data_IF_169832426453
#
_entry.id   IF_169832426453
#
_cell.length_a   1.000
_cell.length_b   1.000
_cell.length_c   1.000
_cell.angle_alpha   90.00
_cell.angle_beta   90.00
_cell.angle_gamma   90.00
#
_symmetry.space_group_name_H-M   'P 1'
#
loop_
_entity.id
_entity.type
_entity.pdbx_description
1 polymer ?
#
# COMPACT_ATOMS: atom_id res chain seq x y z
N UNK A 1 -6.89 19.81 9.02
CA UNK A 1 -7.67 20.10 7.47
C UNK A 1 -6.99 18.77 5.85
N UNK A 2 -7.76 18.26 5.65
CA UNK A 2 -6.95 17.41 4.60
C UNK A 2 -7.58 17.50 3.59
N UNK A 3 -6.43 17.39 2.09
CA UNK A 3 -7.46 18.06 0.78
C UNK A 3 -7.44 17.05 0.01
N UNK A 4 -8.22 17.08 -0.95
CA UNK A 4 -8.21 15.98 -1.96
C UNK A 4 -8.28 16.97 -3.42
N UNK A 5 -7.22 16.48 -4.02
CA UNK A 5 -7.57 16.70 -5.54
C UNK A 5 -7.88 15.84 -6.66
N UNK A 6 -8.59 15.88 -7.75
CA UNK A 6 -9.06 15.20 -8.57
C UNK A 6 -8.50 15.07 -9.98
N UNK A 7 -8.00 14.46 -10.58
CA UNK A 7 -7.60 15.16 -11.45
C UNK A 7 -8.07 13.59 -13.00
N UNK A 8 -8.75 14.23 -13.59
CA UNK A 8 -9.87 13.60 -14.68
C UNK A 8 -8.83 13.25 -15.81
N UNK A 9 -9.24 12.48 -17.12
CA UNK A 9 -8.70 12.07 -17.80
C UNK A 9 -8.82 13.54 -18.81
N UNK A 10 -7.94 12.98 -19.70
CA UNK A 10 -8.21 14.69 -20.92
C UNK A 10 -9.41 13.24 -22.04
N UNK A 11 -9.87 14.30 -22.78
CA UNK A 11 -11.02 13.95 -23.62
C UNK A 11 -10.21 12.86 -24.90
N UNK A 12 -8.76 12.94 -24.96
CA UNK A 12 -8.52 12.35 -26.13
C UNK A 12 -8.00 10.92 -25.62
N UNK A 13 -7.78 10.48 -24.55
CA UNK A 13 -7.44 9.45 -23.60
C UNK A 13 -8.64 8.35 -23.32
N UNK A 14 -10.08 9.35 -22.98
CA UNK A 14 -11.01 8.49 -23.00
C UNK A 14 -11.66 8.35 -24.03
N UNK A 15 -11.17 9.38 -25.30
CA UNK A 15 -11.59 8.38 -26.69
C UNK A 15 -10.77 7.21 -26.98
N UNK A 16 -9.97 6.87 -26.31
CA UNK A 16 -8.94 5.99 -26.79
C UNK A 16 -9.54 4.62 -25.70
N UNK A 17 -9.86 4.71 -24.95
CA UNK A 17 -10.44 4.16 -23.21
C UNK A 17 -11.57 3.61 -24.33
N UNK A 18 -12.29 4.17 -24.34
CA UNK A 18 -13.96 4.15 -25.23
C UNK A 18 -13.93 3.46 -26.66
N UNK A 19 -12.99 3.85 -27.23
CA UNK A 19 -12.49 2.43 -28.11
C UNK A 19 -12.09 1.09 -27.91
N UNK A 20 -11.47 0.96 -27.11
CA UNK A 20 -11.05 -0.24 -26.70
C UNK A 20 -12.51 -1.21 -26.03
N UNK A 21 -12.91 -0.45 -24.89
CA UNK A 21 -14.05 -0.90 -24.17
C UNK A 21 -15.19 -1.35 -25.41
N UNK A 22 -15.34 -0.45 -26.11
CA UNK A 22 -16.28 -1.13 -26.97
C UNK A 22 -16.06 -1.97 -27.99
N UNK A 23 -15.04 -2.14 -28.45
CA UNK A 23 -14.74 -3.31 -29.23
C UNK A 23 -14.54 -4.40 -28.41
N UNK A 24 -13.87 -4.36 -27.04
CA UNK A 24 -13.77 -5.75 -26.28
C UNK A 24 -15.63 -6.19 -26.07
N UNK A 25 -16.36 -5.25 -25.96
CA UNK A 25 -18.01 -5.37 -25.86
C UNK A 25 -18.41 -6.03 -26.97
N UNK A 26 -17.92 -5.37 -28.06
CA UNK A 26 -18.59 -6.17 -28.92
C UNK A 26 -18.01 -7.15 -29.94
N UNK A 27 -17.04 -7.15 -29.90
CA UNK A 27 -16.10 -8.60 -29.70
C UNK A 27 -16.89 -9.63 -29.22
N UNK A 28 -16.99 -10.25 -27.77
CA UNK A 28 -17.63 -10.78 -26.93
C UNK A 28 -19.50 -11.13 -27.98
N UNK A 29 -19.91 -9.89 -27.56
CA UNK A 29 -21.17 -10.24 -28.53
C UNK A 29 -21.23 -11.09 -30.00
N UNK A 30 -20.29 -10.96 -30.53
CA UNK A 30 -20.34 -11.28 -31.57
C UNK A 30 -19.67 -13.08 -31.75
N UNK A 31 -19.61 -13.52 -30.67
CA UNK A 31 -18.94 -14.76 -30.17
C UNK A 31 -20.14 -15.95 -30.34
N UNK A 32 -20.29 -17.18 -31.15
CA UNK A 32 -20.78 -18.04 -31.38
C UNK A 32 -21.37 -18.57 -30.01
N UNK A 33 -22.12 -18.80 -29.19
CA UNK A 33 -22.83 -19.47 -28.05
C UNK A 33 -22.16 -21.33 -28.18
N UNK A 34 -21.75 -21.70 -29.25
CA UNK A 34 -21.82 -23.09 -28.86
C UNK A 34 -20.68 -23.44 -29.89
N UNK A 35 -19.22 -23.47 -29.22
CA UNK A 35 -17.79 -23.85 -29.71
C UNK A 35 -17.17 -24.49 -28.58
N UNK A 36 -17.08 -25.93 -29.08
CA UNK A 36 -16.71 -26.69 -27.25
C UNK A 36 -15.20 -27.10 -28.25
N UNK A 37 -14.57 -26.40 -28.00
CA UNK A 37 -13.23 -27.13 -27.15
C UNK A 37 -12.13 -26.47 -26.41
N UNK A 38 -11.53 -26.78 -25.71
CA UNK A 38 -11.14 -26.22 -24.03
C UNK A 38 -10.34 -25.71 -24.14
N UNK A 39 -9.08 -25.59 -25.24
CA UNK A 39 -8.08 -24.43 -25.19
C UNK A 39 -8.88 -22.85 -25.19
N UNK A 40 -10.14 -22.84 -25.96
CA UNK A 40 -10.95 -21.76 -26.27
C UNK A 40 -11.23 -20.90 -25.31
N UNK A 41 -11.63 -21.88 -24.21
CA UNK A 41 -12.14 -21.31 -22.83
C UNK A 41 -11.51 -20.76 -22.05
N UNK A 42 -10.18 -20.20 -21.98
CA UNK A 42 -9.11 -19.77 -21.03
C UNK A 42 -9.10 -17.73 -22.50
N UNK A 43 -9.19 -18.01 -23.25
CA UNK A 43 -9.43 -16.57 -23.90
C UNK A 43 -10.53 -15.84 -23.92
N UNK A 44 -12.02 -16.84 -23.97
CA UNK A 44 -12.91 -16.70 -23.69
C UNK A 44 -13.57 -16.13 -22.50
N UNK A 45 -12.71 -16.84 -21.45
CA UNK A 45 -12.91 -16.08 -20.18
C UNK A 45 -12.48 -14.46 -20.14
N UNK A 46 -10.92 -14.66 -21.05
CA UNK A 46 -10.52 -13.39 -20.78
C UNK A 46 -11.13 -12.24 -21.74
N UNK A 47 -11.81 -12.86 -22.68
CA UNK A 47 -12.40 -11.80 -23.82
C UNK A 47 -14.26 -11.19 -23.19
N UNK A 48 -14.59 -12.80 -22.34
CA UNK A 48 -15.86 -12.20 -21.52
C UNK A 48 -15.75 -11.28 -19.60
N UNK A 49 -14.72 -11.60 -19.27
CA UNK A 49 -13.82 -10.52 -17.99
C UNK A 49 -13.65 -9.00 -18.69
N UNK A 50 -13.62 -8.79 -19.81
CA UNK A 50 -13.06 -7.48 -20.47
C UNK A 50 -14.59 -6.84 -21.08
N UNK A 51 -15.22 -7.62 -21.83
CA UNK A 51 -16.13 -7.66 -21.98
C UNK A 51 -17.25 -6.76 -20.71
N UNK A 52 -17.65 -8.01 -19.89
CA UNK A 52 -17.94 -7.43 -18.38
C UNK A 52 -17.58 -6.12 -17.97
N UNK A 53 -16.09 -5.79 -17.53
CA UNK A 53 -15.77 -4.28 -17.35
C UNK A 53 -15.86 -3.45 -17.99
N UNK A 54 -16.34 -3.13 -19.77
CA UNK A 54 -16.62 -2.71 -20.23
C UNK A 54 -18.23 -2.32 -20.00
N UNK A 55 -18.84 -3.29 -19.93
CA UNK A 55 -20.13 -2.84 -19.85
C UNK A 55 -20.24 -2.13 -18.23
N UNK A 56 -19.77 -2.56 -16.78
CA UNK A 56 -19.97 -2.29 -15.99
C UNK A 56 -19.01 -0.57 -15.82
N UNK A 57 -17.99 -0.28 -16.63
CA UNK A 57 -17.45 1.28 -17.19
C UNK A 57 -18.61 2.46 -17.77
N UNK A 58 -18.72 1.42 -18.69
CA UNK A 58 -20.11 2.40 -19.61
C UNK A 58 -21.64 2.46 -18.50
N UNK A 59 -21.98 1.60 -17.96
CA UNK A 59 -22.74 1.51 -17.08
C UNK A 59 -22.55 2.43 -15.71
N UNK A 60 -21.72 2.88 -15.41
CA UNK A 60 -21.39 3.41 -14.16
C UNK A 60 -20.92 4.98 -14.78
N UNK A 61 -20.54 4.72 -16.09
CA UNK A 61 -19.91 6.35 -17.17
C UNK A 61 -21.51 7.14 -17.39
N UNK A 62 -22.44 6.16 -18.24
CA UNK A 62 -23.44 6.93 -18.86
C UNK A 62 -24.87 6.47 -18.34
N UNK A 63 -25.13 5.68 -17.20
CA UNK A 63 -26.13 4.76 -16.60
C UNK A 63 -27.71 5.86 -17.20
N UNK A 64 -27.87 6.78 -17.46
CA UNK A 64 -29.39 7.46 -17.30
C UNK A 64 -28.75 7.81 -19.56
N UNK A 65 -27.93 8.26 -19.85
CA UNK A 65 -27.61 8.14 -21.26
C UNK A 65 -27.87 6.90 -22.05
N UNK A 66 -27.26 5.61 -21.63
CA UNK A 66 -27.65 4.19 -21.93
C UNK A 66 -28.83 3.94 -22.44
N UNK A 67 -30.12 4.07 -20.51
CA UNK A 67 -31.06 3.61 -20.94
C UNK A 67 -31.99 4.87 -21.75
N UNK A 68 -31.64 5.41 -22.11
CA UNK A 68 -32.07 6.17 -23.35
C UNK A 68 -31.57 6.17 -24.71
N UNK A 69 -30.62 5.54 -24.76
CA UNK A 69 -29.80 5.12 -26.38
C UNK A 69 -29.12 3.85 -26.17
N UNK A 70 -29.77 3.05 -25.82
CA UNK A 70 -29.23 1.44 -25.71
C UNK A 70 -28.47 1.03 -27.12
N UNK A 71 -29.11 2.00 -28.09
CA UNK A 71 -28.39 1.35 -29.60
C UNK A 71 -26.49 1.69 -29.87
N UNK A 72 -26.10 2.99 -28.72
CA UNK A 72 -24.85 2.90 -28.80
C UNK A 72 -23.79 1.80 -28.42
N UNK A 73 -24.56 0.90 -28.05
CA UNK A 73 -23.15 -0.36 -27.48
C UNK A 73 -23.53 -1.40 -28.51
N UNK A 74 -24.72 -1.60 -28.97
CA UNK A 74 -24.66 -2.50 -29.80
C UNK A 74 -24.83 -2.61 -31.59
N UNK A 75 -26.02 -1.70 -31.96
CA UNK A 75 -26.20 -1.35 -33.40
C UNK A 75 -25.55 -0.05 -34.01
N UNK A 76 -25.33 0.97 -33.01
CA UNK A 76 -24.42 2.12 -33.46
C UNK A 76 -23.04 1.95 -34.28
N UNK A 77 -23.07 2.76 -35.09
CA UNK A 77 -21.78 2.65 -36.19
C UNK A 77 -20.47 3.39 -35.08
N UNK A 78 -19.68 2.26 -35.11
CA UNK A 78 -18.50 2.20 -33.99
C UNK A 78 -17.96 3.56 -33.66
N UNK A 79 -17.18 4.22 -34.41
CA UNK A 79 -17.10 5.87 -34.54
C UNK A 79 -18.25 7.07 -34.10
N UNK A 80 -19.42 6.28 -34.57
CA UNK A 80 -20.80 7.49 -34.25
C UNK A 80 -20.51 8.05 -32.84
N UNK A 81 -21.05 5.51 -32.48
CA UNK A 81 -21.38 5.30 -31.27
C UNK A 81 -19.79 6.17 -29.53
N UNK A 82 -18.75 6.38 -30.45
CA UNK A 82 -17.66 6.64 -29.68
C UNK A 82 -17.54 8.28 -29.31
N UNK A 83 -17.89 9.03 -30.59
CA UNK A 83 -18.53 10.79 -31.34
C UNK A 83 -19.51 10.56 -29.44
N UNK A 84 -20.46 10.19 -29.61
CA UNK A 84 -21.81 10.03 -28.35
C UNK A 84 -21.07 10.27 -27.26
N UNK A 85 -20.58 9.06 -27.22
CA UNK A 85 -19.49 9.05 -25.84
C UNK A 85 -18.83 10.14 -25.11
N UNK A 86 -17.65 10.58 -26.17
CA UNK A 86 -17.14 11.83 -25.63
C UNK A 86 -17.90 12.72 -25.31
N UNK A 87 -19.11 12.95 -26.09
CA UNK A 87 -19.92 14.13 -26.39
C UNK A 87 -20.44 13.77 -24.76
N UNK A 88 -20.93 13.10 -24.22
CA UNK A 88 -21.48 12.55 -23.28
C UNK A 88 -20.50 12.97 -21.98
N UNK A 89 -19.00 12.45 -21.92
CA UNK A 89 -18.37 12.76 -20.89
C UNK A 89 -17.69 13.95 -20.93
N UNK A 90 -17.77 15.13 -21.66
CA UNK A 90 -17.43 16.37 -22.14
C UNK A 90 -18.83 17.07 -21.29
N UNK A 91 -19.74 16.55 -20.95
CA UNK A 91 -20.84 17.70 -20.49
C UNK A 91 -21.04 17.33 -19.26
N UNK A 92 -20.16 15.71 -18.25
CA UNK A 92 -20.48 15.20 -17.45
C UNK A 92 -19.03 15.67 -16.76
N UNK A 93 -18.10 15.91 -17.20
CA UNK A 93 -16.85 16.46 -16.36
C UNK A 93 -16.55 17.92 -15.99
N UNK A 94 -16.19 17.78 -14.86
CA UNK A 94 -15.78 18.85 -14.39
C UNK A 94 -14.59 19.75 -15.08
N UNK A 95 -14.86 21.61 -15.32
CA UNK A 95 -14.48 21.83 -16.08
C UNK A 95 -12.41 21.83 -15.65
N UNK A 96 -12.76 22.08 -14.29
CA UNK A 96 -11.94 22.35 -13.55
C UNK A 96 -11.73 21.40 -12.11
N UNK A 97 -9.98 20.54 -12.27
CA UNK A 97 -9.45 19.91 -11.00
C UNK A 97 -9.94 20.12 -9.95
N UNK A 98 -11.05 19.70 -9.03
CA UNK A 98 -12.08 19.64 -7.88
C UNK A 98 -11.08 19.68 -6.76
N UNK A 99 -10.58 20.54 -5.81
CA UNK A 99 -9.97 20.63 -4.77
C UNK A 99 -11.03 20.85 -3.72
N UNK A 100 -11.22 19.73 -3.04
CA UNK A 100 -12.24 19.53 -1.52
C UNK A 100 -11.42 19.10 -0.61
N UNK A 101 -11.68 20.18 0.38
CA UNK A 101 -10.95 20.22 1.95
C UNK A 101 -12.12 19.65 3.04
N UNK A 102 -11.66 18.72 3.96
CA UNK A 102 -11.67 18.25 5.03
C UNK A 102 -11.15 18.42 5.85
N UNK A 103 -12.06 18.35 7.40
CA UNK A 103 -11.62 18.69 8.91
C UNK A 103 -11.29 16.83 9.52
N UNK A 104 -12.44 15.87 9.18
CA UNK A 104 -12.14 14.78 9.74
C UNK A 104 -11.58 13.93 8.69
N UNK A 105 -11.03 13.13 8.86
CA UNK A 105 -10.13 11.70 8.38
C UNK A 105 -11.57 11.10 8.11
N UNK A 106 -12.60 10.59 8.73
CA UNK A 106 -14.15 10.00 8.44
C UNK A 106 -14.66 10.33 6.91
N UNK A 107 -14.64 12.03 7.08
CA UNK A 107 -15.30 12.48 5.89
C UNK A 107 -14.28 12.45 4.86
N UNK A 108 -13.32 12.43 4.68
CA UNK A 108 -12.22 12.53 3.57
C UNK A 108 -12.27 10.56 3.48
N UNK A 109 -12.65 10.05 3.85
CA UNK A 109 -13.04 8.63 3.81
C UNK A 109 -13.93 8.27 2.76
N UNK A 110 -14.94 8.82 3.41
CA UNK A 110 -16.53 8.58 3.12
C UNK A 110 -16.41 8.83 1.43
N UNK A 111 -15.91 10.43 1.09
CA UNK A 111 -15.62 10.72 -0.09
C UNK A 111 -14.77 9.93 -0.84
N UNK A 112 -13.61 9.81 -0.45
CA UNK A 112 -13.00 8.76 -1.36
C UNK A 112 -13.26 7.43 -1.77
N UNK A 113 -14.26 6.82 -0.68
CA UNK A 113 -14.88 5.69 -1.29
C UNK A 113 -16.06 6.45 -2.39
N UNK A 114 -16.85 7.42 -1.94
CA UNK A 114 -17.53 7.81 -3.40
C UNK A 114 -16.92 7.35 -4.80
N UNK A 115 -15.82 8.44 -4.24
CA UNK A 115 -14.81 8.83 -5.78
C UNK A 115 -14.68 7.45 -6.50
N UNK A 116 -14.09 6.31 -5.50
CA UNK A 116 -13.44 4.74 -6.16
C UNK A 116 -14.63 4.08 -6.02
N UNK A 117 -16.12 3.76 -5.90
CA UNK A 117 -16.46 2.73 -5.40
C UNK A 117 -17.86 2.44 -6.58
N UNK A 118 -17.61 1.13 -7.16
CA UNK A 118 -18.79 1.33 -7.92
C UNK A 118 -20.38 1.14 -7.32
N UNK A 119 -21.37 1.77 -7.96
CA UNK A 119 -22.53 1.65 -7.81
C UNK A 119 -23.53 0.92 -7.31
N UNK A 120 -23.25 0.37 -5.88
CA UNK A 120 -24.37 -1.01 -5.29
C UNK A 120 -25.53 -0.58 -6.12
N UNK A 121 -26.54 -1.72 -6.72
CA UNK A 121 -27.56 -1.60 -7.14
C UNK A 121 -28.91 -1.45 -6.02
N UNK A 122 -28.84 -1.36 -5.04
CA UNK A 122 -29.68 -1.28 -3.75
C UNK A 122 -29.52 0.26 -3.69
N UNK A 123 -28.72 1.58 -3.85
CA UNK A 123 -29.18 2.70 -3.69
C UNK A 123 -29.74 3.67 -4.29
N UNK A 124 -30.67 4.53 -4.26
CA UNK A 124 -31.62 5.47 -4.89
C UNK A 124 -30.79 6.21 -5.43
N UNK A 125 -31.53 6.54 -6.80
CA UNK A 125 -31.64 6.75 -8.20
C UNK A 125 -30.44 8.84 -8.07
N UNK A 126 -31.07 9.52 -7.01
CA UNK A 126 -30.39 10.66 -6.61
C UNK A 126 -29.09 10.71 -6.10
N UNK A 127 -27.98 9.70 -5.68
CA UNK A 127 -27.05 10.09 -4.95
C UNK A 127 -25.54 9.57 -5.50
N UNK A 128 -25.87 8.54 -6.47
CA UNK A 128 -25.01 8.18 -6.73
C UNK A 128 -24.13 8.21 -8.59
N UNK A 129 -23.68 9.47 -8.47
CA UNK A 129 -23.02 10.19 -9.66
C UNK A 129 -21.51 9.22 -9.46
N UNK A 130 -21.31 8.05 -9.87
CA UNK A 130 -20.39 7.46 -9.82
C UNK A 130 -19.34 7.90 -10.66
N UNK A 131 -18.16 8.39 -10.81
CA UNK A 131 -17.01 9.41 -11.70
C UNK A 131 -15.85 8.39 -11.55
N UNK A 132 -15.54 7.09 -10.74
CA UNK A 132 -14.16 6.59 -10.92
C UNK A 132 -13.67 6.39 -12.62
N UNK A 133 -14.67 5.59 -13.70
CA UNK A 133 -14.06 5.84 -15.00
C UNK A 133 -13.42 7.17 -15.73
N UNK A 134 -13.75 8.27 -15.05
CA UNK A 134 -12.85 9.27 -15.49
C UNK A 134 -12.30 9.70 -14.83
N UNK A 135 -11.58 9.13 -13.65
CA UNK A 135 -10.74 9.61 -13.16
C UNK A 135 -9.48 8.77 -13.42
N UNK A 136 -8.36 9.65 -13.59
CA UNK A 136 -7.25 9.31 -13.67
C UNK A 136 -6.34 9.41 -12.70
N UNK A 137 -6.61 10.15 -11.59
CA UNK A 137 -5.96 10.38 -10.65
C UNK A 137 -6.12 11.13 -9.57
N UNK A 138 -6.28 10.73 -8.18
CA UNK A 138 -6.39 11.36 -6.60
C UNK A 138 -5.31 11.61 -6.14
N UNK A 139 -5.25 12.62 -5.76
CA UNK A 139 -4.22 13.37 -4.68
C UNK A 139 -4.95 13.99 -3.25
N UNK A 140 -3.82 12.92 -2.43
CA UNK A 140 -4.45 13.00 -0.88
C UNK A 140 -3.37 14.02 -0.13
N UNK A 141 -3.49 15.04 0.28
CA UNK A 141 -2.81 15.69 1.61
C UNK A 141 -3.28 15.94 2.78
N UNK A 142 -2.69 15.15 3.46
CA UNK A 142 -2.87 15.61 4.65
C UNK A 142 -1.54 14.98 6.03
N UNK A 143 -2.09 16.02 6.79
CA UNK A 143 -0.38 15.62 7.70
C UNK A 143 -0.15 14.56 8.75
N UNK A 144 0.73 13.66 8.04
CA UNK A 144 0.81 12.66 8.47
C UNK A 144 2.36 12.59 8.75
N UNK A 145 3.01 12.23 10.35
CA UNK A 145 4.50 12.19 10.20
C UNK A 145 5.33 11.48 9.22
N UNK A 146 4.97 10.42 8.76
CA UNK A 146 5.46 9.74 7.30
C UNK A 146 5.75 10.58 6.25
N UNK A 147 4.86 11.44 6.03
CA UNK A 147 4.94 12.04 4.59
C UNK A 147 5.59 13.86 4.93
N UNK A 148 5.81 13.88 6.29
CA UNK A 148 6.04 15.67 7.12
C UNK A 148 7.75 15.81 6.31
N UNK A 149 8.41 14.90 5.56
CA UNK A 149 9.77 14.60 5.08
C UNK A 149 10.05 14.32 4.02
N UNK A 150 8.51 14.88 2.71
CA UNK A 150 8.67 14.45 1.25
C UNK A 150 8.83 13.27 1.11
N UNK A 151 8.20 12.12 1.68
CA UNK A 151 7.46 11.19 0.94
C UNK A 151 6.10 11.04 0.55
N UNK A 152 6.23 10.69 -0.23
CA UNK A 152 5.27 10.23 -1.10
C UNK A 152 4.82 9.03 -1.71
N UNK A 153 3.47 8.79 -1.29
CA UNK A 153 3.36 7.23 -1.41
C UNK A 153 1.86 7.38 -2.31
N UNK A 154 2.14 5.98 -3.34
CA UNK A 154 1.23 6.29 -4.46
C UNK A 154 0.61 4.55 -4.61
N UNK A 155 -0.40 4.27 -4.24
CA UNK A 155 -0.93 3.27 -4.65
C UNK A 155 -1.63 3.33 -6.00
N UNK A 156 -1.18 2.31 -6.43
CA UNK A 156 -1.17 1.95 -8.29
C UNK A 156 -2.23 0.70 -8.72
N UNK A 157 -3.29 0.77 -9.40
CA UNK A 157 -3.74 -0.47 -9.93
C UNK A 157 -3.12 -1.13 -9.78
N UNK A 158 -3.27 -2.93 -10.45
CA UNK A 158 -2.42 -3.85 -10.42
C UNK A 158 -2.16 -3.92 -12.03
N UNK A 159 -0.72 -4.79 -12.36
CA UNK A 159 -0.43 -4.55 -13.47
C UNK A 159 -1.19 -5.99 -14.24
N UNK A 160 -2.05 -6.24 -13.62
CA UNK A 160 -2.89 -7.26 -14.60
C UNK A 160 -4.25 -6.71 -14.90
N UNK A 161 -4.38 -5.69 -14.50
CA UNK A 161 -5.35 -4.63 -14.45
C UNK A 161 -6.09 -5.02 -16.10
N UNK A 162 -7.10 -5.45 -16.39
CA UNK A 162 -7.69 -5.62 -18.14
C UNK A 162 -8.07 -4.37 -18.55
N UNK A 163 -8.38 -3.04 -17.69
CA UNK A 163 -8.38 -1.83 -18.08
C UNK A 163 -6.76 -1.63 -18.41
N UNK A 164 -6.38 -1.00 -19.81
CA UNK A 164 -5.62 -1.01 -20.51
C UNK A 164 -4.98 0.69 -20.29
N UNK A 165 -5.71 1.54 -19.60
CA UNK A 165 -5.45 2.74 -19.28
C UNK A 165 -4.83 2.64 -17.76
N UNK A 166 -5.71 1.92 -17.14
CA UNK A 166 -5.10 1.86 -15.92
C UNK A 166 -3.89 1.25 -15.77
N UNK A 167 -3.37 0.20 -16.84
CA UNK A 167 -2.30 -0.63 -16.62
C UNK A 167 -1.39 -0.10 -17.29
N UNK A 168 -1.28 1.14 -18.43
CA UNK A 168 -0.64 1.99 -18.74
C UNK A 168 -0.21 3.25 -17.69
N UNK A 169 -1.05 3.60 -16.94
CA UNK A 169 -0.76 4.26 -15.58
C UNK A 169 0.29 3.89 -14.50
N UNK A 170 0.08 2.61 -14.47
CA UNK A 170 0.83 1.72 -13.54
C UNK A 170 2.38 1.93 -14.06
N UNK A 171 2.24 1.31 -15.59
CA UNK A 171 3.88 0.99 -16.31
C UNK A 171 4.38 2.40 -16.22
N UNK A 172 3.97 3.68 -16.92
CA UNK A 172 4.54 4.88 -16.65
C UNK A 172 4.60 5.00 -15.21
N UNK A 173 3.87 5.17 -14.20
CA UNK A 173 4.36 5.56 -13.22
C UNK A 173 5.92 5.04 -12.52
N UNK A 174 5.56 3.28 -12.52
CA UNK A 174 6.86 2.87 -12.26
C UNK A 174 8.39 3.40 -12.68
N UNK A 175 8.13 3.59 -14.19
CA UNK A 175 9.41 4.07 -14.27
C UNK A 175 9.92 5.22 -14.08
N UNK A 176 9.29 6.14 -13.22
CA UNK A 176 9.63 7.48 -12.47
C UNK A 176 9.76 7.28 -10.88
N UNK A 177 9.50 5.94 -10.47
CA UNK A 177 9.47 5.68 -9.29
C UNK A 177 11.29 6.06 -8.44
N UNK A 178 10.91 6.12 -7.62
CA UNK A 178 12.31 6.23 -6.75
C UNK A 178 12.95 4.80 -5.60
N UNK A 179 11.39 4.32 -5.26
CA UNK A 179 11.55 3.11 -4.70
C UNK A 179 10.05 2.25 -4.99
N UNK A 180 9.96 1.22 -4.81
CA UNK A 180 8.86 0.14 -5.21
C UNK A 180 8.41 -0.67 -4.18
N UNK A 181 7.70 -0.70 -3.49
CA UNK A 181 7.08 -1.44 -2.80
C UNK A 181 5.90 -3.02 -3.35
N UNK A 182 6.33 -3.90 -3.46
CA UNK A 182 5.29 -4.95 -3.99
C UNK A 182 4.69 -5.98 -2.83
N UNK A 183 3.77 -5.48 -2.64
CA UNK A 183 2.38 -5.74 -1.81
C UNK A 183 2.17 -7.51 -2.38
N UNK A 184 2.06 -7.96 -1.25
CA UNK A 184 1.53 -9.93 -1.20
C UNK A 184 1.37 -10.27 -0.40
N UNK A 185 0.34 -11.27 0.07
CA UNK A 185 -0.32 -11.49 0.82
C UNK A 185 1.46 -13.29 1.39
N UNK A 186 1.09 -13.16 2.56
CA UNK A 186 2.66 -14.18 2.98
C UNK A 186 2.13 -15.56 2.82
N UNK A 187 0.91 -16.24 2.75
CA UNK A 187 0.85 -17.46 1.76
C UNK A 187 1.15 -17.40 0.25
N UNK A 188 1.26 -16.81 -0.43
CA UNK A 188 1.27 -16.50 -1.78
C UNK A 188 2.84 -15.72 -2.33
N UNK A 189 3.01 -15.08 -1.56
CA UNK A 189 4.43 -14.27 -1.39
C UNK A 189 5.43 -15.02 -2.47
N UNK A 190 5.44 -16.42 -2.15
CA UNK A 190 6.64 -16.91 -2.45
C UNK A 190 6.39 -17.30 -4.04
N UNK A 191 4.98 -17.71 -4.48
CA UNK A 191 4.62 -18.21 -5.76
C UNK A 191 3.57 -17.27 -6.61
N UNK A 192 3.65 -16.00 -6.05
CA UNK A 192 3.15 -14.69 -6.82
C UNK A 192 3.92 -14.56 -7.99
N UNK A 193 2.81 -14.87 -9.34
CA UNK A 193 3.21 -14.53 -10.54
C UNK A 193 3.66 -12.87 -10.79
N UNK A 194 2.38 -11.90 -10.44
CA UNK A 194 3.10 -10.46 -9.88
C UNK A 194 3.74 -10.09 -9.36
N UNK A 195 4.53 -10.49 -8.14
CA UNK A 195 6.10 -10.34 -7.73
C UNK A 195 7.05 -10.31 -8.96
N UNK A 196 6.73 -11.36 -10.08
CA UNK A 196 8.05 -11.72 -10.96
C UNK A 196 7.87 -11.01 -11.78
N UNK A 197 6.79 -10.77 -12.77
CA UNK A 197 6.38 -9.42 -13.22
C UNK A 197 6.97 -8.25 -12.97
N UNK A 198 6.55 -7.51 -12.08
CA UNK A 198 7.19 -6.35 -11.72
C UNK A 198 9.02 -6.34 -11.43
N UNK A 199 9.74 -7.42 -10.91
CA UNK A 199 11.00 -7.80 -10.92
C UNK A 199 11.30 -7.35 -12.32
N UNK A 200 10.73 -8.36 -13.82
CA UNK A 200 11.06 -8.13 -14.64
C UNK A 200 10.89 -6.73 -15.38
N UNK A 201 9.96 -6.26 -15.11
CA UNK A 201 9.19 -4.71 -15.69
C UNK A 201 10.68 -3.67 -14.80
N UNK A 202 11.04 -3.85 -13.97
CA UNK A 202 12.25 -3.42 -13.14
C UNK A 202 13.24 -3.34 -13.55
N UNK A 203 13.86 -4.55 -13.79
CA UNK A 203 14.80 -4.98 -14.54
C UNK A 203 14.70 -4.40 -16.33
N UNK A 204 13.93 -4.58 -17.37
CA UNK A 204 13.69 -3.37 -18.14
C UNK A 204 13.95 -1.74 -18.21
N UNK A 205 13.54 -1.21 -16.95
CA UNK A 205 13.11 -0.07 -16.96
C UNK A 205 14.42 0.57 -16.05
N UNK A 206 15.50 -0.40 -15.58
CA UNK A 206 16.74 -0.25 -14.82
C UNK A 206 16.35 0.61 -13.58
N UNK A 207 15.32 0.38 -12.86
CA UNK A 207 15.10 0.30 -11.63
C UNK A 207 16.10 0.36 -10.68
N UNK A 208 16.42 0.94 -9.16
CA UNK A 208 17.75 0.50 -8.75
C UNK A 208 17.12 -0.22 -6.91
N UNK A 209 15.78 -0.45 -6.97
CA UNK A 209 15.47 -0.43 -5.71
C UNK A 209 13.56 -0.64 -5.59
N UNK A 210 13.73 -2.46 -5.26
CA UNK A 210 12.45 -3.13 -5.26
C UNK A 210 12.52 -3.15 -4.00
N UNK A 211 11.58 -3.44 -2.97
CA UNK A 211 11.34 -4.39 -1.61
C UNK A 211 10.10 -4.65 -1.25
N UNK A 212 9.94 -5.81 -0.82
CA UNK A 212 8.49 -6.67 -0.93
C UNK A 212 7.92 -6.51 0.65
N UNK A 213 6.47 -6.36 0.77
CA UNK A 213 5.59 -6.43 1.74
C UNK A 213 4.86 -7.29 1.55
N UNK A 214 5.01 -8.21 2.87
CA UNK A 214 4.65 -9.79 2.51
C UNK A 214 3.46 -9.51 3.76
N UNK A 215 2.22 -9.00 3.66
CA UNK A 215 0.59 -8.57 4.33
C UNK A 215 0.25 -10.33 4.94
N UNK A 216 -0.94 -9.65 5.88
CA UNK A 216 -1.47 -10.87 6.84
C UNK A 216 -0.61 -11.92 7.27
N UNK A 217 0.42 -11.30 7.68
CA UNK A 217 1.53 -12.37 8.88
C UNK A 217 0.92 -12.81 10.02
N UNK A 218 0.16 -12.27 10.82
CA UNK A 218 -0.32 -12.92 12.00
C UNK A 218 -1.41 -14.20 11.74
N UNK A 219 -1.81 -14.71 10.39
CA UNK A 219 -2.50 -15.79 9.81
C UNK A 219 -1.60 -16.81 9.38
N UNK A 220 -1.65 -17.07 10.84
CA UNK A 220 -0.64 -18.58 10.88
C UNK A 220 -1.65 -19.51 11.78
N UNK A 221 -1.66 -20.65 11.44
CA UNK A 221 -2.56 -22.01 11.57
C UNK A 221 -1.63 -23.06 12.57
N UNK A 222 -1.90 -23.20 14.05
CA UNK A 222 -0.52 -23.84 14.77
C UNK A 222 -0.57 -25.24 14.80
N UNK A 223 -1.98 -25.53 14.32
CA UNK A 223 -1.61 -27.03 13.69
C UNK A 223 -0.91 -26.94 12.67
N UNK A 224 -0.83 -26.60 11.68
CA UNK A 224 0.04 -26.60 10.17
C UNK A 224 1.71 -26.42 10.64
N UNK A 225 1.96 -25.42 11.43
CA UNK A 225 3.15 -24.75 12.31
C UNK A 225 3.80 -26.16 12.75
N UNK A 226 3.02 -27.16 13.33
CA UNK A 226 3.82 -27.94 14.14
C UNK A 226 4.33 -28.80 12.81
N UNK A 227 3.77 -29.47 12.28
CA UNK A 227 4.39 -30.04 10.64
C UNK A 227 4.99 -29.48 10.34
N UNK A 228 5.46 -28.37 9.25
CA UNK A 228 6.19 -27.39 8.82
C UNK A 228 7.28 -26.66 9.17
N UNK A 229 7.36 -26.89 9.98
CA UNK A 229 8.62 -26.37 11.08
C UNK A 229 9.02 -27.76 12.27
N UNK A 230 9.66 -28.64 11.56
CA UNK A 230 10.15 -29.81 12.88
C UNK A 230 11.29 -29.78 13.59
N UNK A 231 12.11 -28.38 13.25
CA UNK A 231 13.35 -27.89 14.55
C UNK A 231 12.94 -27.29 15.18
N UNK A 232 11.32 -26.58 15.28
CA UNK A 232 10.68 -25.54 16.41
C UNK A 232 9.87 -26.45 16.90
N UNK A 233 9.34 -28.06 16.33
CA UNK A 233 8.31 -28.74 17.16
C UNK A 233 8.50 -28.85 19.04
N UNK A 234 9.23 -29.42 19.03
CA UNK A 234 9.85 -29.23 20.63
C UNK A 234 9.40 -28.17 21.68
N UNK A 235 9.95 -27.11 20.79
CA UNK A 235 9.20 -25.96 21.80
C UNK A 235 7.99 -25.38 21.46
N UNK A 236 7.86 -25.59 20.55
CA UNK A 236 6.24 -25.26 20.70
C UNK A 236 5.21 -25.79 21.53
N UNK A 237 5.87 -26.94 21.44
CA UNK A 237 5.21 -28.14 22.14
C UNK A 237 5.43 -27.84 23.98
N UNK A 238 6.79 -27.28 24.42
CA UNK A 238 6.72 -27.01 25.37
C UNK A 238 5.81 -25.56 25.92
N UNK A 239 6.11 -24.79 24.86
CA UNK A 239 5.00 -23.55 25.00
C UNK A 239 3.20 -23.52 25.43
N UNK A 240 3.23 -24.71 24.53
CA UNK A 240 1.43 -25.50 24.56
C UNK A 240 1.14 -26.08 26.02
N UNK A 241 2.23 -26.93 26.32
CA UNK A 241 2.18 -27.71 27.77
C UNK A 241 2.46 -26.31 28.91
N UNK A 242 2.79 -25.23 28.69
CA UNK A 242 2.78 -23.89 29.71
C UNK A 242 1.30 -24.08 30.09
N UNK A 243 1.04 -23.09 28.64
CA UNK A 243 -0.47 -22.19 28.47
C UNK A 243 -1.79 -23.60 28.82
N UNK A 244 -1.11 -24.83 28.99
CA UNK A 244 -2.07 -26.39 29.35
C UNK A 244 -2.27 -26.04 31.04
N UNK A 245 -1.01 -26.20 31.57
CA UNK A 245 -0.71 -26.18 32.99
C UNK A 245 -1.62 -24.22 33.52
N UNK A 246 -1.10 -23.60 33.17
CA UNK A 246 -1.42 -22.36 33.32
C UNK A 246 -3.32 -22.21 33.34
N UNK A 247 -3.98 -22.92 32.31
CA UNK A 247 -5.28 -23.56 32.24
C UNK A 247 -6.12 -24.07 33.32
N UNK A 248 -5.17 -25.26 33.23
CA UNK A 248 -5.63 -25.84 34.83
C UNK A 248 -5.61 -25.32 36.23
N UNK A 249 -4.48 -24.40 36.12
CA UNK A 249 -4.11 -24.10 37.36
C UNK A 249 -5.75 -22.91 37.56
N UNK A 250 -6.04 -22.11 36.29
CA UNK A 250 -7.03 -20.96 36.15
C UNK A 250 -8.47 -21.93 36.52
N UNK A 251 -8.15 -23.29 36.26
CA UNK A 251 -9.57 -23.86 36.27
C UNK A 251 -9.73 -24.54 37.84
N UNK A 252 -8.89 -24.52 38.52
CA UNK A 252 -8.80 -25.24 39.92
C UNK A 252 -9.01 -23.71 40.75
N UNK A 253 -8.47 -23.23 40.58
CA UNK A 253 -8.26 -21.55 41.34
C UNK A 253 -10.36 -20.92 41.60
N UNK A 254 -10.79 -21.24 39.85
CA UNK A 254 -11.92 -20.84 39.88
C UNK A 254 -12.81 -21.44 40.55
N UNK A 255 -12.78 -22.71 40.86
CA UNK A 255 -13.85 -23.78 41.52
C UNK A 255 -13.24 -23.70 43.16
N UNK A 256 -12.46 -23.51 43.57
CA UNK A 256 -11.92 -22.66 44.96
C UNK A 256 -12.45 -21.31 45.14
N UNK A 257 -12.58 -20.94 44.30
CA UNK A 257 -13.11 -19.54 44.52
C UNK A 257 -15.14 -19.61 44.84
N UNK A 258 -15.11 -20.50 43.60
CA UNK A 258 -16.91 -20.79 43.80
C UNK A 258 -17.26 -21.38 45.10
N UNK A 259 -16.65 -22.34 45.35
CA UNK A 259 -16.92 -22.99 46.52
C UNK A 259 -16.80 -22.03 47.94
N UNK A 260 -16.15 -21.43 47.84
CA UNK A 260 -16.24 -20.07 49.16
C UNK A 260 -17.36 -18.87 48.83
N UNK A 261 -17.91 -18.66 47.79
CA UNK A 261 -18.39 -17.90 47.25
C UNK A 261 -19.81 -18.34 47.70
N UNK A 262 -20.59 -19.89 47.32
CA UNK A 262 -21.05 -20.27 48.09
C UNK A 262 -21.85 -19.85 48.94
N UNK A 263 -21.37 -19.80 50.35
CA UNK A 263 -21.03 -19.52 51.62
C UNK A 263 -21.12 -18.23 51.99
N UNK A 264 -21.40 -17.07 51.26
CA UNK A 264 -20.91 -15.70 51.32
C UNK A 264 -21.69 -14.99 52.38
N UNK A 265 -22.80 -15.65 53.16
CA UNK A 265 -23.54 -15.01 54.11
C UNK A 265 -23.05 -15.41 55.41
N UNK A 266 -21.80 -16.31 55.80
CA UNK A 266 -21.66 -17.20 56.64
C UNK A 266 -19.55 -16.45 56.68
N UNK A 267 -18.78 -15.92 55.63
CA UNK A 267 -17.67 -15.82 55.48
C UNK A 267 -17.02 -15.63 57.08
N UNK A 268 -15.61 -15.99 57.65
CA UNK A 268 -15.40 -15.96 58.24
C UNK A 268 -14.25 -14.78 57.98
N UNK A 269 -13.95 -13.93 58.99
CA UNK A 269 -12.96 -12.38 58.09
C UNK A 269 -11.40 -13.27 57.63
N UNK A 270 -11.21 -14.46 58.11
CA UNK A 270 -10.19 -15.14 57.68
C UNK A 270 -10.45 -15.65 56.03
N UNK A 271 -11.62 -16.10 56.05
CA UNK A 271 -11.84 -16.47 55.04
C UNK A 271 -12.19 -15.82 53.70
N UNK A 272 -12.75 -14.50 54.30
CA UNK A 272 -12.62 -12.80 53.13
C UNK A 272 -11.29 -13.31 52.99
N UNK A 273 -10.09 -13.04 53.65
CA UNK A 273 -8.41 -13.28 53.49
C UNK A 273 -8.51 -14.11 52.23
N UNK A 274 -8.55 -15.13 52.78
CA UNK A 274 -8.37 -16.12 51.75
C UNK A 274 -8.51 -16.05 49.87
N UNK A 275 -10.64 -15.72 50.17
CA UNK A 275 -10.74 -15.46 48.91
C UNK A 275 -9.96 -14.50 48.19
N UNK A 276 -9.76 -13.20 48.84
CA UNK A 276 -9.22 -12.43 48.33
C UNK A 276 -7.64 -12.70 48.04
N UNK A 277 -6.65 -13.55 48.19
CA UNK A 277 -5.58 -14.09 48.02
C UNK A 277 -6.02 -15.11 46.93
N UNK A 278 -6.97 -15.28 46.42
CA UNK A 278 -7.29 -16.83 45.32
C UNK A 278 -7.75 -15.86 44.15
N UNK A 279 -8.61 -14.68 44.42
CA UNK A 279 -8.87 -13.86 43.51
C UNK A 279 -7.46 -12.97 42.86
N UNK A 280 -6.38 -12.37 43.13
CA UNK A 280 -5.54 -12.18 43.26
C UNK A 280 -4.25 -13.12 42.36
N UNK A 281 -4.92 -14.76 42.69
CA UNK A 281 -3.90 -15.45 42.06
C UNK A 281 -4.52 -16.22 40.88
N UNK A 282 -5.33 -15.98 40.53
CA UNK A 282 -6.27 -16.06 39.76
C UNK A 282 -6.31 -15.09 38.50
N UNK A 283 -6.40 -13.85 39.29
CA UNK A 283 -5.54 -12.96 38.21
C UNK A 283 -4.02 -12.90 37.61
N UNK A 284 -3.23 -13.57 38.55
CA UNK A 284 -1.84 -13.72 38.12
C UNK A 284 -2.10 -14.88 37.22
N UNK A 285 -2.37 -15.95 37.20
CA UNK A 285 -2.91 -16.69 36.53
C UNK A 285 -3.34 -16.73 35.21
N UNK A 286 -4.18 -15.89 34.97
CA UNK A 286 -4.72 -15.22 34.06
C UNK A 286 -3.65 -14.78 33.12
N UNK A 287 -3.09 -13.70 33.77
CA UNK A 287 -1.98 -13.19 33.31
C UNK A 287 -0.75 -13.59 32.41
N UNK A 288 -0.07 -14.58 33.32
CA UNK A 288 0.44 -15.79 33.23
C UNK A 288 0.22 -16.52 31.36
N UNK A 289 -1.29 -16.81 31.81
CA UNK A 289 -1.48 -17.37 30.34
C UNK A 289 -1.43 -16.30 29.13
N UNK A 290 -2.33 -15.36 29.62
CA UNK A 290 -2.17 -14.16 28.17
C UNK A 290 -0.93 -14.14 27.69
N UNK A 291 0.06 -14.07 28.54
CA UNK A 291 1.33 -13.95 28.33
C UNK A 291 2.49 -15.02 27.66
N UNK A 292 1.81 -16.63 27.86
CA UNK A 292 2.44 -17.97 27.41
C UNK A 292 1.36 -17.83 25.74
N UNK A 293 0.25 -17.44 25.98
CA UNK A 293 -0.25 -17.43 24.67
C UNK A 293 0.26 -16.90 23.56
N UNK A 294 1.01 -15.22 24.02
CA UNK A 294 1.60 -14.23 23.66
C UNK A 294 2.93 -14.73 22.77
N UNK A 295 3.66 -15.60 23.65
CA UNK A 295 4.71 -15.68 23.09
C UNK A 295 4.55 -16.74 22.39
N UNK A 296 4.08 -17.84 22.67
CA UNK A 296 3.63 -18.90 21.04
C UNK A 296 3.32 -18.56 20.09
N UNK A 297 2.10 -17.65 20.24
CA UNK A 297 1.89 -16.73 18.96
C UNK A 297 2.72 -16.30 17.97
N UNK A 298 3.60 -15.50 18.99
CA UNK A 298 5.32 -14.60 18.63
C UNK A 298 5.76 -15.56 17.54
N UNK A 299 6.19 -16.23 18.77
CA UNK A 299 7.34 -17.63 18.03
C UNK A 299 6.90 -18.16 17.02
N UNK A 300 5.72 -18.70 16.68
CA UNK A 300 5.01 -18.78 15.61
C UNK A 300 5.35 -18.14 14.04
N UNK A 301 4.69 -17.08 14.16
CA UNK A 301 4.69 -15.62 13.37
C UNK A 301 6.72 -16.01 12.72
N UNK A 302 7.19 -15.42 13.99
CA UNK A 302 8.54 -15.21 13.42
C UNK A 302 9.22 -16.34 12.79
N UNK A 303 8.41 -17.54 13.11
CA UNK A 303 9.58 -18.16 12.31
C UNK A 303 8.86 -18.63 11.15
N UNK A 304 7.78 -18.08 10.72
CA UNK A 304 7.20 -18.16 9.50
C UNK A 304 8.03 -16.72 8.66
N UNK A 305 7.82 -16.19 9.09
CA UNK A 305 8.42 -14.59 8.54
C UNK A 305 9.62 -15.21 7.79
N UNK A 306 10.24 -15.31 8.43
CA UNK A 306 12.06 -15.93 8.60
C UNK A 306 12.23 -16.84 7.51
N UNK A 307 11.76 -17.88 7.33
CA UNK A 307 11.11 -18.94 6.29
C UNK A 307 10.70 -18.61 4.89
N UNK A 308 10.06 -17.50 4.90
CA UNK A 308 9.47 -16.84 3.90
C UNK A 308 10.27 -16.02 3.53
N UNK A 309 10.78 -15.03 4.01
CA UNK A 309 11.92 -14.12 3.76
C UNK A 309 12.70 -14.74 3.07
N UNK A 310 13.93 -15.71 4.24
CA UNK A 310 14.58 -16.67 3.29
C UNK A 310 14.67 -17.03 2.33
N UNK A 311 13.39 -17.90 2.10
CA UNK A 311 13.18 -18.10 0.62
C UNK A 311 12.82 -17.31 -0.58
N UNK A 312 12.33 -16.41 0.05
CA UNK A 312 11.92 -14.67 -1.30
C UNK A 312 13.34 -14.36 -1.44
N UNK A 313 14.41 -14.37 -0.49
CA UNK A 313 15.67 -13.90 -0.51
C UNK A 313 16.14 -14.75 -1.66
N UNK A 314 16.25 -15.86 -1.16
CA UNK A 314 16.60 -17.03 -2.17
C UNK A 314 16.11 -17.35 -3.75
N UNK A 315 14.93 -16.95 -3.73
CA UNK A 315 14.40 -17.03 -5.11
C UNK A 315 15.04 -15.75 -5.92
N UNK A 316 15.07 -14.91 -5.31
CA UNK A 316 15.42 -13.41 -6.22
C UNK A 316 16.65 -12.64 -6.00
N UNK A 317 17.83 -13.62 -5.28
CA UNK A 317 19.03 -13.78 -5.10
C UNK A 317 20.16 -13.19 -6.35
N UNK A 318 20.06 -13.91 -7.57
CA UNK A 318 20.24 -13.33 -8.53
C UNK A 318 19.92 -12.19 -9.18
N UNK A 319 18.91 -11.69 -8.66
CA UNK A 319 18.63 -10.72 -9.29
C UNK A 319 19.08 -9.22 -9.55
N UNK A 320 19.71 -8.84 -10.70
CA UNK A 320 20.27 -6.78 -10.15
C UNK A 320 20.15 -6.37 -9.24
N UNK A 321 18.44 -6.06 -9.43
CA UNK A 321 17.96 -5.64 -8.58
C UNK A 321 17.33 -5.75 -7.38
N UNK A 322 17.60 -7.10 -7.00
CA UNK A 322 17.17 -7.86 -5.51
C UNK A 322 18.43 -7.83 -4.96
N UNK A 323 19.75 -7.38 -4.90
CA UNK A 323 21.13 -7.27 -4.40
C UNK A 323 20.92 -6.69 -2.82
N UNK A 324 20.01 -5.96 -2.37
CA UNK A 324 19.90 -5.09 -1.13
C UNK A 324 17.86 -5.24 -0.79
N UNK A 325 17.53 -6.43 -1.24
CA UNK A 325 16.05 -6.49 -1.23
C UNK A 325 15.76 -6.91 -0.17
N UNK A 326 14.65 -5.66 0.63
CA UNK A 326 14.11 -5.99 2.30
C UNK A 326 13.23 -6.27 1.68
N UNK A 327 12.71 -7.36 2.75
CA UNK A 327 10.98 -8.26 3.26
C UNK A 327 11.03 -7.86 4.45
N UNK A 328 9.51 -6.87 4.39
CA UNK A 328 9.03 -6.74 5.54
C UNK A 328 7.56 -7.80 5.74
N UNK A 329 7.37 -8.74 6.61
CA UNK A 329 6.18 -9.11 7.02
C UNK A 329 5.72 -8.47 8.05
N UNK A 330 4.37 -8.53 7.66
CA UNK A 330 3.28 -7.33 8.19
C UNK A 330 1.83 -7.43 8.48
N UNK A 331 1.32 -7.13 9.77
CA UNK A 331 -0.13 -7.17 10.22
C UNK A 331 -0.77 -6.07 10.15
N UNK A 332 -1.18 -5.33 9.60
CA UNK A 332 -2.39 -4.42 9.73
C UNK A 332 -3.29 -4.41 10.69
N UNK A 333 -4.32 -6.04 11.04
CA UNK A 333 -5.01 -6.27 11.85
C UNK A 333 -4.16 -5.96 12.95
N UNK A 334 -3.36 -6.80 13.52
CA UNK A 334 -2.64 -6.06 14.96
C UNK A 334 -2.02 -5.44 14.87
N UNK A 335 -1.80 -4.29 14.13
CA UNK A 335 -1.42 -2.90 14.11
C UNK A 335 -2.64 -2.36 14.67
N UNK A 336 -3.71 -2.10 13.93
CA UNK A 336 -5.02 -1.55 13.62
C UNK A 336 -5.69 -2.01 15.71
N UNK A 337 -5.78 -3.28 16.17
CA UNK A 337 -6.47 -3.79 16.80
C UNK A 337 -5.57 -2.73 18.50
N UNK A 338 -4.17 -3.14 17.98
CA UNK A 338 -3.25 -2.27 19.27
C UNK A 338 -2.59 -0.83 19.18
N UNK A 339 -3.32 -0.18 18.01
CA UNK A 339 -2.64 1.66 18.50
C UNK A 339 -2.93 2.06 19.37
N UNK A 340 -4.43 1.77 20.21
CA UNK A 340 -5.20 2.69 20.96
C UNK A 340 -5.19 1.81 22.27
N UNK A 341 -3.80 1.29 22.59
CA UNK A 341 -3.84 0.03 23.65
C UNK A 341 -2.94 1.03 24.90
N UNK A 342 -2.79 1.47 25.83
CA UNK A 342 -1.60 1.64 26.50
C UNK A 342 -0.13 1.26 26.54
N UNK A 343 0.76 2.26 26.21
CA UNK A 343 1.56 2.03 25.48
C UNK A 343 2.96 0.58 25.62
N UNK A 344 2.54 0.38 27.06
CA UNK A 344 3.48 -0.87 27.84
C UNK A 344 2.51 -1.69 27.51
N UNK A 345 1.54 -2.59 27.48
CA UNK A 345 0.50 -3.20 26.29
C UNK A 345 0.40 -3.41 25.29
N UNK A 346 0.22 -2.47 24.38
CA UNK A 346 0.54 -2.28 22.60
C UNK A 346 1.84 -2.91 22.13
N UNK A 347 3.15 -1.80 22.80
CA UNK A 347 4.58 -2.23 22.23
C UNK A 347 4.76 -3.64 21.56
N UNK A 348 4.49 -4.66 22.68
CA UNK A 348 5.09 -6.11 22.17
C UNK A 348 3.73 -6.42 20.64
N UNK A 349 2.84 -6.18 20.66
CA UNK A 349 1.86 -6.31 19.32
C UNK A 349 2.27 -5.36 18.10
N UNK A 350 2.75 -4.10 18.63
CA UNK A 350 3.15 -2.86 17.75
C UNK A 350 4.13 -3.84 17.07
N UNK A 351 5.09 -4.02 17.40
CA UNK A 351 6.40 -4.56 17.37
C UNK A 351 6.27 -6.08 16.17
N UNK A 352 5.64 -6.94 17.07
CA UNK A 352 5.23 -8.03 15.94
C UNK A 352 4.24 -8.07 14.68
N UNK A 353 3.55 -7.14 14.36
CA UNK A 353 3.47 -6.33 13.35
C UNK A 353 3.66 -5.75 12.32
N UNK A 354 5.34 -5.74 12.53
CA UNK A 354 6.25 -5.22 11.61
C UNK A 354 5.97 -4.15 11.00
N UNK A 355 5.17 -3.26 11.03
CA UNK A 355 4.66 -1.74 10.34
C UNK A 355 5.26 -0.81 11.34
N UNK A 356 5.92 -0.85 12.12
CA UNK A 356 6.43 0.09 12.75
C UNK A 356 7.96 0.22 12.45
N UNK A 357 8.54 -0.95 12.45
CA UNK A 357 10.14 -1.24 11.69
C UNK A 357 9.58 -0.65 9.38
N UNK A 358 8.74 -1.12 9.22
CA UNK A 358 8.23 -0.65 7.69
C UNK A 358 8.22 0.94 7.43
N UNK A 359 7.61 1.35 8.38
CA UNK A 359 7.74 3.12 9.01
C UNK A 359 8.74 3.80 9.37
N UNK A 360 9.56 2.66 9.97
CA UNK A 360 10.84 3.72 9.93
C UNK A 360 11.93 3.47 8.92
N UNK A 361 11.85 2.46 7.89
CA UNK A 361 12.22 2.01 6.91
C UNK A 361 12.28 3.13 5.76
N UNK A 362 10.66 3.56 5.66
CA UNK A 362 10.51 4.21 4.99
C UNK A 362 10.54 5.86 4.74
N UNK A 363 11.03 6.37 6.79
CA UNK A 363 11.45 7.64 6.77
C UNK A 363 12.74 7.54 6.31
N UNK A 364 13.71 6.63 7.08
CA UNK A 364 14.97 6.62 6.29
C UNK A 364 15.48 6.49 4.57
N UNK A 365 14.48 6.02 3.83
CA UNK A 365 14.54 5.98 2.59
C UNK A 365 14.62 7.78 2.17
N UNK A 366 13.93 8.05 2.43
CA UNK A 366 13.58 9.60 2.22
C UNK A 366 14.96 10.24 2.88
N UNK A 367 15.96 10.29 4.20
CA UNK A 367 16.55 10.74 4.42
C UNK A 367 17.75 10.44 3.75
N UNK A 368 17.83 9.20 3.09
CA UNK A 368 18.98 8.99 2.50
C UNK A 368 19.19 9.92 1.02
N UNK A 369 17.91 9.51 0.75
CA UNK A 369 17.79 10.37 -1.07
C UNK A 369 17.74 11.79 -1.06
N UNK A 370 17.41 12.84 0.27
CA UNK A 370 18.20 13.84 0.46
C UNK A 370 19.24 14.82 0.84
N UNK A 371 19.80 13.18 1.31
CA UNK A 371 21.45 13.67 1.50
C UNK A 371 22.49 13.12 0.73
N UNK A 372 21.61 12.36 -0.66
CA UNK A 372 22.30 12.13 -1.67
C UNK A 372 21.88 13.76 -2.47
N UNK A 373 20.77 13.92 -2.52
CA UNK A 373 20.43 14.96 -3.61
C UNK A 373 21.32 16.46 -2.98
N UNK A 374 21.46 16.36 -2.16
CA UNK A 374 22.13 17.85 -0.97
C UNK A 374 23.83 17.57 -1.62
N UNK A 375 24.14 16.60 -1.48
CA UNK A 375 25.56 15.96 -1.76
C UNK A 375 25.94 16.55 -2.85
N UNK A 376 24.89 16.05 -4.08
CA UNK A 376 25.25 15.90 -5.29
C UNK A 376 24.67 17.59 -6.15
N UNK A 377 24.05 18.19 -5.86
CA UNK A 377 23.68 19.74 -5.63
C UNK A 377 25.03 20.54 -5.14
N UNK A 378 25.55 19.90 -3.80
CA UNK A 378 26.92 20.76 -3.61
C UNK A 378 28.37 20.29 -4.28
N UNK A 379 28.57 19.40 -4.86
CA UNK A 379 29.51 18.75 -5.17
C UNK A 379 29.63 19.09 -7.15
N UNK A 380 28.18 19.12 -7.70
CA UNK A 380 28.30 19.05 -8.97
C UNK A 380 27.46 20.97 -9.13
N UNK A 381 26.07 21.01 -8.75
CA UNK A 381 25.63 22.43 -9.24
C UNK A 381 26.01 23.58 -8.79
N UNK A 382 26.94 23.82 -7.27
CA UNK A 382 27.90 25.31 -6.91
C UNK A 382 28.63 25.20 -7.66
N UNK A 383 29.71 24.52 -7.71
CA UNK A 383 30.49 25.04 -9.16
C UNK A 383 30.10 25.12 -10.36
N UNK A 384 29.38 24.38 -10.70
CA UNK A 384 28.51 24.82 -12.22
C UNK A 384 28.33 26.14 -12.34
N UNK A 385 27.52 26.71 -10.81
CA UNK A 385 27.57 28.15 -10.95
C UNK A 385 28.35 28.75 -10.88
N UNK A 386 29.10 28.41 -10.10
CA UNK A 386 30.52 29.44 -9.78
C UNK A 386 31.08 29.61 -11.12
N UNK A 387 31.38 28.42 -11.92
CA UNK A 387 31.95 28.89 -13.03
C UNK A 387 31.34 29.73 -13.95
N UNK A 388 30.03 29.75 -14.08
CA UNK A 388 29.24 30.38 -15.02
C UNK A 388 29.18 32.15 -14.58
N UNK A 389 29.44 31.80 -13.61
CA UNK A 389 29.63 33.36 -12.59
C UNK A 389 31.40 34.26 -13.40
N UNK A 390 31.80 33.10 -13.07
CA UNK A 390 33.38 33.75 -13.07
C UNK A 390 33.50 34.23 -14.92
N UNK A 391 32.66 33.13 -15.95
CA UNK A 391 32.49 33.58 -17.20
C UNK A 391 32.13 34.46 -17.53
N UNK A 392 30.30 34.36 -16.88
CA UNK A 392 29.73 35.52 -17.01
C UNK A 392 30.78 37.48 -17.01
N UNK A 393 31.49 37.29 -16.29
CA UNK A 393 32.42 38.65 -15.51
C UNK A 393 33.80 38.53 -16.64
N UNK A 394 34.29 37.46 -17.27
CA UNK A 394 35.04 37.66 -18.21
C UNK A 394 34.72 37.63 -19.66
N UNK A 395 33.26 37.76 -19.86
CA UNK A 395 32.41 37.76 -21.07
C UNK A 395 31.85 39.46 -21.47
N UNK A 396 32.49 40.09 -20.13
CA UNK A 396 32.82 41.28 -19.80
C UNK A 396 30.39 42.25 -19.65
N UNK A 397 29.73 40.92 -19.66
CA UNK A 397 28.58 41.43 -19.62
C UNK A 397 27.96 42.48 -18.55
N UNK A 398 28.39 43.57 -18.23
CA UNK A 398 28.06 44.18 -17.20
C UNK A 398 28.74 45.63 -16.98
N UNK A 399 28.28 46.94 -16.37
CA UNK A 399 28.88 47.96 -16.71
C UNK A 399 29.72 48.16 -15.37
N UNK A 400 29.72 46.35 -14.56
CA UNK A 400 30.42 46.67 -13.69
C UNK A 400 32.11 47.45 -13.35
N UNK A 401 32.77 48.09 -12.62
CA UNK A 401 33.88 49.06 -12.52
C UNK A 401 34.79 47.54 -12.26
N UNK A 402 36.08 47.73 -13.04
CA UNK A 402 36.88 46.72 -12.85
C UNK A 402 37.28 46.27 -11.42
N UNK A 403 37.13 47.19 -10.48
CA UNK A 403 37.39 47.00 -8.89
C UNK A 403 36.50 46.13 -8.58
N UNK A 404 34.78 46.18 -8.73
CA UNK A 404 34.14 45.27 -8.55
C UNK A 404 33.94 43.96 -9.40
N UNK A 405 34.73 43.81 -10.52
CA UNK A 405 34.95 42.46 -10.86
C UNK A 405 35.99 41.35 -10.34
N UNK A 406 37.09 42.32 -10.04
CA UNK A 406 38.19 41.76 -8.86
C UNK A 406 37.66 41.08 -7.91
N UNK A 407 36.77 42.07 -7.05
CA UNK A 407 36.44 41.25 -5.97
C UNK A 407 35.42 40.26 -5.99
N UNK A 408 33.96 40.37 -6.72
CA UNK A 408 33.61 39.54 -7.23
C UNK A 408 34.20 37.96 -7.57
N UNK A 409 35.37 37.83 -8.33
CA UNK A 409 36.42 36.81 -8.65
C UNK A 409 36.80 36.50 -7.34
N UNK A 410 37.61 36.81 -6.37
CA UNK A 410 37.93 36.74 -5.44
C UNK A 410 37.45 36.25 -4.20
N UNK A 411 35.61 36.52 -4.01
CA UNK A 411 34.67 35.97 -3.55
C UNK A 411 34.43 34.55 -4.38
N UNK A 412 34.45 34.49 -5.05
CA UNK A 412 34.24 33.07 -6.09
C UNK A 412 35.21 32.21 -5.66
N UNK A 413 36.70 32.66 -5.65
CA UNK A 413 37.94 31.87 -5.50
C UNK A 413 38.06 31.41 -4.19
N UNK A 414 37.27 32.13 -2.97
CA UNK A 414 37.37 31.75 -1.72
C UNK A 414 36.26 30.71 -1.49
N UNK A 415 34.94 30.86 -2.25
CA UNK A 415 33.62 29.82 -1.85
C UNK A 415 34.21 28.51 -2.67
N UNK A 416 34.83 28.44 -3.92
CA UNK A 416 35.78 27.33 -4.35
C UNK A 416 36.11 26.73 -3.41
N UNK A 417 37.53 27.40 -2.85
CA UNK A 417 38.42 26.52 -1.68
C UNK A 417 37.50 26.23 -0.42
N UNK A 418 37.00 26.63 0.32
CA UNK A 418 35.85 26.37 1.23
C UNK A 418 35.27 24.88 0.95
N UNK A 419 34.87 24.45 -0.94
CA UNK A 419 33.63 24.04 -0.82
C UNK A 419 34.88 22.74 -1.58
N UNK A 420 35.97 23.09 -1.40
CA UNK A 420 36.75 21.75 -1.74
C UNK A 420 37.77 21.14 -0.77
N UNK A 421 37.46 21.93 0.64
CA UNK A 421 38.00 21.26 1.88
C UNK A 421 36.52 20.76 2.53
N UNK A 422 35.51 20.78 2.08
CA UNK A 422 34.10 20.02 2.50
C UNK A 422 34.36 18.68 1.32
N UNK A 423 34.98 18.60 0.47
CA UNK A 423 35.25 17.61 -0.43
C UNK A 423 35.68 16.21 -0.33
N UNK A 424 36.78 16.60 0.71
CA UNK A 424 37.23 15.07 1.66
C UNK A 424 36.95 14.70 2.73
#
# INVERSE_FOLDING_TARGET
MIRICVDYFPLDELKKQFEELLRAHRDYALLPTNASDDEDDNERKILEEKARLASETFRASFRERLEQTPSVLSTMPFKRAIETMVEWASHQLPQQSGQESFNTVEGCSSRLRDLTSEPHDFLPYESSRTCWPFIQKIRVYLKAYILSKGLIIADLPGLRDLNSARKAITENYIRHCHHIFVVAKIDRAITNESVKEIFELAQRANLSKIDIICTRSEDVNTREARHDWSSARERIEEMEQQIAADKEDIEGLKEEIEDLQQDLENLSREEEKVLLGLQRDERKAKDSKAKHEFDLRRHIIELRNKKVSDSLQQRYRDHPTAAALKIFCVSNTMYQKSREWPATAALPYLRLSGILELRRYCIGIVVQSQLRAIRDYIKDEIPAFLGSVELWIEAGSGNASAERKQQTLDAVAAIQRELDEVRL
#
